data_IF_717786578819
#
_entry.id   IF_717786578819
#
_cell.length_a   1.000
_cell.length_b   1.000
_cell.length_c   1.000
_cell.angle_alpha   90.00
_cell.angle_beta   90.00
_cell.angle_gamma   90.00
#
_symmetry.space_group_name_H-M   'P 1'
#
loop_
_entity.id
_entity.type
_entity.pdbx_description
1 polymer ?
#
# COMPACT_ATOMS: atom_id res chain seq x y z
N UNK A 1 18.92 -16.85 -5.99
CA UNK A 1 18.19 -15.89 -6.17
C UNK A 1 18.09 -16.03 -4.60
N UNK A 2 17.47 -14.62 -3.32
CA UNK A 2 16.63 -14.93 -1.95
C UNK A 2 15.42 -15.15 -1.91
N UNK A 3 15.54 -16.02 -1.13
CA UNK A 3 13.92 -16.41 -1.53
C UNK A 3 13.36 -16.22 -0.07
N UNK A 4 12.87 -15.14 0.31
CA UNK A 4 12.42 -14.57 1.41
C UNK A 4 10.37 -14.78 1.26
N UNK A 5 9.63 -14.59 2.43
CA UNK A 5 7.95 -14.04 1.67
C UNK A 5 7.50 -13.38 0.99
N UNK A 6 8.98 -12.04 1.25
CA UNK A 6 8.17 -11.14 0.35
C UNK A 6 8.74 -11.40 -1.16
N UNK A 7 9.76 -12.01 -1.70
CA UNK A 7 10.29 -12.24 -3.21
C UNK A 7 9.10 -13.24 -3.33
N UNK A 8 8.55 -13.65 -2.60
CA UNK A 8 7.45 -14.96 -3.04
C UNK A 8 6.12 -14.18 -3.42
N UNK A 9 5.76 -13.82 -2.39
CA UNK A 9 4.27 -13.12 -2.66
C UNK A 9 4.24 -12.05 -3.50
N UNK A 10 4.82 -11.02 -3.60
CA UNK A 10 5.37 -9.92 -4.74
C UNK A 10 6.15 -10.11 -5.95
N UNK A 11 6.79 -11.20 -6.06
CA UNK A 11 7.40 -11.90 -7.08
C UNK A 11 8.79 -10.62 -7.86
N UNK A 12 9.37 -10.51 -6.60
CA UNK A 12 10.22 -9.38 -6.46
C UNK A 12 11.60 -10.04 -6.33
N UNK A 13 12.66 -9.32 -7.04
CA UNK A 13 14.06 -9.55 -7.59
C UNK A 13 14.76 -9.85 -5.83
N UNK A 14 14.20 -8.61 -4.89
CA UNK A 14 15.19 -8.42 -3.73
C UNK A 14 13.98 -8.26 -2.65
N UNK A 15 14.17 -8.58 -1.26
CA UNK A 15 13.21 -8.20 -0.64
C UNK A 15 13.24 -6.87 0.30
N UNK A 16 12.62 -6.01 -0.75
CA UNK A 16 13.48 -4.36 -0.25
C UNK A 16 11.79 -4.25 -1.08
N UNK A 17 11.20 -3.16 0.61
CA UNK A 17 10.06 -1.99 0.06
C UNK A 17 10.65 -0.47 0.08
N UNK A 18 10.57 0.36 -1.02
CA UNK A 18 11.31 1.34 -0.93
C UNK A 18 9.77 1.98 0.32
N UNK A 19 9.80 2.15 1.47
CA UNK A 19 9.37 2.74 2.42
C UNK A 19 8.26 4.02 1.52
N UNK A 20 6.95 4.20 1.92
CA UNK A 20 6.35 5.58 2.13
C UNK A 20 6.81 6.88 2.43
N UNK A 21 7.02 7.48 1.52
CA UNK A 21 7.25 9.38 2.14
C UNK A 21 6.69 10.20 1.97
N UNK A 22 6.05 11.00 3.09
CA UNK A 22 5.10 11.70 2.36
C UNK A 22 5.87 12.87 2.18
N UNK A 23 5.47 13.60 0.73
CA UNK A 23 5.73 14.71 0.33
C UNK A 23 6.76 14.23 -0.85
N UNK A 24 7.89 13.30 -0.53
CA UNK A 24 8.87 12.59 -1.67
C UNK A 24 8.97 11.44 -1.92
N UNK A 25 8.16 10.72 -1.59
CA UNK A 25 7.51 9.34 -2.68
C UNK A 25 6.94 9.91 -3.32
N UNK A 26 7.39 9.57 -5.15
CA UNK A 26 6.47 10.06 -6.30
C UNK A 26 6.23 8.53 -7.20
N UNK A 27 5.27 8.56 -8.25
CA UNK A 27 5.50 7.22 -8.97
C UNK A 27 6.66 7.06 -9.91
N UNK A 28 7.66 7.91 -10.02
CA UNK A 28 8.32 7.71 -10.67
C UNK A 28 9.36 6.98 -9.84
N UNK A 29 9.34 7.13 -8.88
CA UNK A 29 10.40 6.41 -7.76
C UNK A 29 9.73 4.78 -7.47
N UNK A 30 8.53 4.83 -7.90
CA UNK A 30 8.46 3.39 -7.52
C UNK A 30 8.47 2.38 -9.08
N UNK A 31 8.09 2.92 -10.07
CA UNK A 31 8.54 2.59 -11.22
C UNK A 31 10.04 2.52 -11.12
N UNK A 32 10.85 3.02 -10.72
CA UNK A 32 12.14 2.73 -10.88
C UNK A 32 12.74 1.41 -10.01
N UNK A 33 12.06 1.52 -8.81
CA UNK A 33 12.18 0.59 -7.78
C UNK A 33 11.54 -0.90 -8.24
N UNK A 34 10.74 -0.98 -9.41
CA UNK A 34 10.14 -1.87 -9.67
C UNK A 34 10.95 -2.67 -10.67
N UNK A 35 11.54 -1.40 -11.55
CA UNK A 35 11.98 -2.03 -12.88
C UNK A 35 13.70 -2.76 -12.24
N UNK A 36 14.17 -1.89 -11.35
CA UNK A 36 15.44 -2.57 -10.28
C UNK A 36 15.34 -3.91 -9.50
N UNK A 37 13.39 -4.63 -9.71
CA UNK A 37 13.48 -5.71 -8.73
C UNK A 37 13.29 -5.76 -7.27
N UNK A 38 12.37 -4.20 -6.91
CA UNK A 38 12.37 -3.65 -5.69
C UNK A 38 10.56 -3.79 -5.77
N UNK A 39 10.07 -3.75 -4.57
CA UNK A 39 8.41 -3.08 -4.85
C UNK A 39 8.53 -1.70 -3.75
N UNK A 40 7.69 -0.86 -4.31
CA UNK A 40 7.55 0.72 -3.87
C UNK A 40 6.43 1.07 -2.88
N UNK A 41 6.08 1.64 -2.19
CA UNK A 41 5.06 2.13 -1.42
C UNK A 41 4.95 3.42 -1.39
N UNK A 42 3.47 4.11 -1.57
CA UNK A 42 3.36 5.53 -1.93
C UNK A 42 2.52 5.47 -1.17
N UNK A 43 2.35 7.10 -0.32
CA UNK A 43 1.10 7.49 0.45
C UNK A 43 0.24 7.99 -0.20
N UNK A 44 -0.87 7.40 0.40
CA UNK A 44 -2.38 8.44 -0.96
C UNK A 44 -2.15 9.71 -0.62
N UNK A 45 -2.22 10.10 0.74
CA UNK A 45 -2.11 11.95 1.15
C UNK A 45 -0.63 12.55 0.18
N UNK A 46 -0.06 12.21 -0.50
CA UNK A 46 0.68 12.53 -1.57
C UNK A 46 0.18 13.22 -2.81
N UNK A 47 -1.30 12.78 -2.98
CA UNK A 47 -2.11 13.35 -4.14
C UNK A 47 -3.28 14.02 -3.47
N UNK A 48 -3.25 15.30 -4.12
CA UNK A 48 -4.04 16.38 -3.90
C UNK A 48 -5.52 15.94 -3.96
N UNK A 49 -5.96 15.30 -5.00
CA UNK A 49 -7.45 15.17 -4.91
C UNK A 49 -7.60 13.57 -5.38
N UNK A 50 -8.70 13.19 -4.85
CA UNK A 50 -9.41 12.12 -5.75
C UNK A 50 -8.84 11.22 -6.91
N UNK A 51 -9.04 12.41 -7.80
CA UNK A 51 -9.07 12.30 -9.38
C UNK A 51 -7.45 11.99 -9.79
N UNK A 52 -6.55 12.96 -8.99
CA UNK A 52 -5.20 12.43 -9.07
C UNK A 52 -4.51 11.57 -8.69
N UNK A 53 -5.19 11.33 -7.40
CA UNK A 53 -5.17 9.84 -6.68
C UNK A 53 -5.41 8.31 -8.20
N UNK A 54 -6.37 8.25 -8.22
CA UNK A 54 -6.92 7.22 -9.52
C UNK A 54 -5.76 7.39 -10.73
N UNK A 55 -5.40 8.37 -11.21
CA UNK A 55 -4.77 8.44 -12.65
C UNK A 55 -3.57 7.63 -11.77
N UNK A 56 -3.16 8.63 -10.76
CA UNK A 56 -1.46 8.14 -10.30
C UNK A 56 -1.25 6.37 -10.01
N UNK A 57 -2.80 5.52 -9.55
CA UNK A 57 -2.83 4.49 -9.39
C UNK A 57 -2.98 3.38 -10.21
N UNK A 58 -3.95 4.19 -11.67
CA UNK A 58 -3.95 3.39 -12.69
C UNK A 58 -2.40 3.73 -13.44
N UNK A 59 -1.70 4.55 -13.58
CA UNK A 59 0.16 4.63 -14.12
C UNK A 59 0.88 3.85 -13.46
N UNK A 60 0.76 3.86 -12.12
CA UNK A 60 1.52 2.49 -11.25
C UNK A 60 1.37 1.03 -11.54
N UNK A 61 0.11 0.74 -11.99
CA UNK A 61 -0.62 -0.09 -12.39
C UNK A 61 -0.34 -1.10 -13.87
N UNK A 62 -0.31 0.36 -14.91
CA UNK A 62 0.52 -0.23 -16.50
C UNK A 62 2.01 -0.23 -15.86
N UNK A 63 3.04 0.67 -15.00
CA UNK A 63 3.92 0.60 -15.18
C UNK A 63 4.69 -0.26 -14.45
N UNK A 64 4.17 -0.93 -13.49
CA UNK A 64 4.77 -1.74 -12.34
C UNK A 64 3.90 -3.29 -12.62
N UNK A 65 2.97 -3.59 -12.69
CA UNK A 65 1.94 -4.59 -13.40
C UNK A 65 1.46 -4.85 -12.37
N UNK A 66 1.02 -3.90 -11.61
CA UNK A 66 0.18 -4.32 -10.23
C UNK A 66 1.21 -4.45 -8.89
N UNK A 67 2.16 -4.35 -9.44
CA UNK A 67 3.27 -4.65 -7.82
C UNK A 67 3.67 -3.27 -7.59
N UNK A 68 2.77 -2.51 -6.79
CA UNK A 68 2.79 -1.77 -5.98
C UNK A 68 2.24 -1.56 -4.55
N UNK A 69 2.59 -0.38 -3.46
CA UNK A 69 1.91 -0.51 -2.45
C UNK A 69 0.95 1.10 -2.05
N UNK A 70 0.59 1.23 -1.63
CA UNK A 70 -0.26 2.34 -1.01
C UNK A 70 0.03 2.19 0.71
N UNK A 71 0.28 3.40 1.31
CA UNK A 71 0.23 3.87 2.43
C UNK A 71 -1.13 4.22 3.13
N UNK A 72 -2.09 3.88 3.75
CA UNK A 72 -3.44 4.66 3.89
C UNK A 72 -3.28 5.18 5.49
N UNK A 73 -3.22 6.42 5.82
CA UNK A 73 -3.45 7.01 6.95
C UNK A 73 -5.26 6.17 7.75
N UNK A 74 -5.43 6.01 8.41
CA UNK A 74 -6.72 5.31 8.69
C UNK A 74 -7.20 5.78 10.11
N UNK A 75 -6.70 6.92 10.28
CA UNK A 75 -7.27 7.90 11.36
C UNK A 75 -8.48 8.42 10.82
N UNK A 76 -9.44 8.51 12.25
CA UNK A 76 -11.01 9.14 11.97
C UNK A 76 -10.66 10.46 11.26
N UNK A 77 -9.29 11.10 11.39
CA UNK A 77 -9.60 12.75 10.84
C UNK A 77 -9.16 12.94 9.37
N UNK A 78 -8.75 11.15 8.77
CA UNK A 78 -8.50 11.29 7.15
C UNK A 78 -9.57 11.31 6.53
N UNK A 79 -10.31 12.78 5.99
CA UNK A 79 -11.77 12.64 5.09
C UNK A 79 -11.40 12.51 3.79
N UNK A 80 -10.35 11.50 3.21
CA UNK A 80 -10.08 11.04 2.57
C UNK A 80 -10.36 9.78 2.17
N UNK A 81 -10.36 9.45 2.99
CA UNK A 81 -10.05 7.39 3.20
C UNK A 81 -11.38 6.81 2.62
N UNK A 82 -12.38 6.97 2.59
CA UNK A 82 -13.20 6.45 2.18
C UNK A 82 -13.21 6.02 0.19
N UNK A 83 -12.72 7.58 -0.07
CA UNK A 83 -12.65 7.84 -1.27
C UNK A 83 -11.75 6.79 -2.14
N UNK A 84 -10.28 6.82 -1.46
CA UNK A 84 -9.38 6.19 -1.66
C UNK A 84 -9.35 4.83 -1.48
N UNK A 85 -10.17 4.34 -0.63
CA UNK A 85 -10.72 3.12 -0.46
C UNK A 85 -11.30 2.56 -1.59
N UNK A 86 -12.42 3.40 -1.83
CA UNK A 86 -13.24 3.25 -3.05
C UNK A 86 -12.58 2.98 -4.51
N UNK A 87 -11.56 4.01 -4.52
CA UNK A 87 -10.63 3.97 -5.64
C UNK A 87 -9.56 2.56 -5.88
N UNK A 88 -8.71 2.05 -4.49
CA UNK A 88 -8.34 1.15 -4.28
C UNK A 88 -9.26 -0.13 -4.64
N UNK A 89 -10.20 -0.32 -4.54
CA UNK A 89 -11.45 -1.43 -4.65
C UNK A 89 -11.37 -1.93 -6.05
N UNK A 90 -11.62 -0.51 -7.26
CA UNK A 90 -11.22 -0.25 -8.56
C UNK A 90 -10.21 -0.75 -9.47
N UNK A 91 -8.87 -0.95 -8.64
CA UNK A 91 -7.72 -0.39 -8.92
C UNK A 91 -6.65 -0.95 -7.63
N UNK A 92 -6.67 -2.51 -7.23
CA UNK A 92 -6.13 -3.00 -6.24
C UNK A 92 -4.66 -2.77 -6.46
N UNK A 93 -4.14 -2.50 -5.36
CA UNK A 93 -2.36 -2.54 -5.09
C UNK A 93 -2.17 -4.09 -4.98
N UNK A 94 -0.72 -4.55 -5.01
CA UNK A 94 -0.26 -5.59 -4.04
C UNK A 94 -0.69 -5.67 -2.72
N UNK A 95 0.06 -4.28 -2.05
CA UNK A 95 -0.23 -4.40 -0.44
C UNK A 95 -0.83 -2.62 -0.56
N UNK A 96 -1.05 -2.75 0.87
CA UNK A 96 -1.58 -0.91 1.87
C UNK A 96 -0.83 -1.12 2.93
N UNK A 97 0.03 -0.44 3.54
CA UNK A 97 0.66 -0.11 4.82
C UNK A 97 -0.33 0.45 5.39
N UNK A 98 -1.18 0.44 6.68
CA UNK A 98 -2.05 0.91 7.18
C UNK A 98 -1.13 1.69 8.23
N UNK A 99 -1.33 2.93 8.80
CA UNK A 99 -1.04 3.86 9.64
C UNK A 99 -1.66 4.59 10.64
N UNK A 100 -1.64 4.43 12.10
CA UNK A 100 -1.94 5.87 12.65
C UNK A 100 -3.77 5.39 13.07
N UNK A 101 -4.02 4.24 13.12
CA UNK A 101 -5.67 4.20 13.33
C UNK A 101 -5.96 2.42 13.21
N UNK A 102 -7.11 1.82 13.55
CA UNK A 102 -7.98 0.42 13.41
C UNK A 102 -7.55 0.12 11.33
N UNK A 103 -6.95 -0.98 11.15
CA UNK A 103 -6.94 -1.46 9.81
C UNK A 103 -8.37 -2.19 9.70
N UNK A 104 -9.46 -2.17 10.60
CA UNK A 104 -10.16 -3.08 9.90
C UNK A 104 -11.05 -2.85 9.15
N UNK A 105 -11.65 -1.40 8.94
CA UNK A 105 -12.24 -1.35 7.45
C UNK A 105 -11.38 -1.37 6.18
N UNK A 106 -10.04 -1.38 5.95
CA UNK A 106 -9.29 -1.45 5.02
C UNK A 106 -9.11 -3.14 4.88
N UNK A 107 -9.12 -3.94 6.14
CA UNK A 107 -8.60 -5.18 5.80
C UNK A 107 -10.16 -5.96 5.51
N UNK A 108 -11.32 -5.66 5.50
CA UNK A 108 -12.81 -6.17 5.22
C UNK A 108 -13.13 -5.81 3.90
N UNK A 109 -12.32 -4.57 3.10
CA UNK A 109 -12.25 -4.09 2.01
C UNK A 109 -11.50 -4.84 0.28
N UNK A 110 -10.18 -4.87 1.02
CA UNK A 110 -9.47 -4.85 0.17
C UNK A 110 -8.84 -6.24 0.56
N UNK A 111 -8.51 -6.86 1.47
CA UNK A 111 -8.53 -8.52 1.30
C UNK A 111 -9.02 -9.21 0.89
N UNK A 112 -10.19 -9.63 0.55
CA UNK A 112 -11.20 -10.18 -0.10
C UNK A 112 -10.33 -10.04 -2.07
N UNK A 113 -10.06 -9.00 -2.04
CA UNK A 113 -9.67 -9.01 -3.56
C UNK A 113 -7.98 -8.95 -3.52
N UNK A 114 -7.31 -10.25 -2.73
CA UNK A 114 -6.03 -10.38 -2.79
C UNK A 114 -5.06 -9.36 -2.34
N UNK A 115 -5.54 -7.68 -1.82
CA UNK A 115 -4.52 -6.85 -1.77
C UNK A 115 -4.02 -7.97 -0.21
N UNK A 116 -2.64 -7.66 0.30
CA UNK A 116 -1.99 -7.85 1.38
C UNK A 116 -2.08 -6.53 2.68
N UNK A 117 -2.84 -6.54 3.55
CA UNK A 117 -2.51 -5.51 4.22
C UNK A 117 -1.79 -5.77 5.43
N UNK A 118 -0.18 -4.63 5.54
CA UNK A 118 0.49 -4.39 6.61
C UNK A 118 0.26 -3.49 7.02
N UNK A 119 0.33 -3.42 8.73
CA UNK A 119 0.40 -3.17 9.69
C UNK A 119 1.44 -2.05 10.54
N UNK A 120 1.26 -0.74 10.43
CA UNK A 120 2.37 -0.03 11.43
C UNK A 120 1.64 -0.39 12.81
N UNK A 121 2.79 -1.01 13.49
CA UNK A 121 2.67 -1.13 15.12
C UNK A 121 3.46 -0.33 16.33
N UNK A 122 3.03 -0.27 17.04
CA UNK A 122 3.60 0.49 17.86
C UNK A 122 4.70 -0.43 19.45
N UNK A 123 3.65 -1.34 19.74
CA UNK A 123 3.83 -2.27 20.28
C UNK A 123 3.45 -3.92 19.85
N UNK A 124 3.65 -4.70 20.54
CA UNK A 124 3.30 -5.92 20.89
C UNK A 124 2.41 -6.48 20.71
N UNK A 125 1.33 -5.64 21.76
CA UNK A 125 -0.04 -5.26 22.39
C UNK A 125 -0.60 -5.17 20.98
N UNK A 126 -0.46 -4.07 20.09
CA UNK A 126 -1.05 -3.49 18.98
C UNK A 126 -0.77 -4.61 18.27
N UNK A 127 -0.24 -5.28 17.99
CA UNK A 127 0.67 -5.68 16.95
C UNK A 127 -0.47 -7.44 17.10
N UNK A 128 -0.86 -7.83 18.43
CA UNK A 128 -1.50 -9.37 18.73
C UNK A 128 -3.03 -8.56 18.02
N UNK A 129 -3.63 -7.69 18.67
CA UNK A 129 -4.35 -6.85 18.25
C UNK A 129 -5.05 -6.84 16.66
N UNK A 130 -3.88 -6.41 15.75
CA UNK A 130 -4.45 -6.18 14.30
C UNK A 130 -4.06 -7.58 13.47
N UNK A 131 -3.42 -8.24 14.15
CA UNK A 131 -2.89 -9.44 13.79
C UNK A 131 -4.46 -10.57 13.57
N UNK A 132 -5.21 -9.93 14.73
CA UNK A 132 -6.61 -10.69 15.22
C UNK A 132 -7.96 -10.30 13.81
N UNK A 133 -7.48 -10.04 13.83
CA UNK A 133 -8.17 -8.90 12.71
C UNK A 133 -8.48 -9.33 10.93
N UNK A 134 -7.07 -10.14 11.10
CA UNK A 134 -7.10 -10.97 9.67
C UNK A 134 -5.92 -10.16 8.94
#
# INVERSE_FOLDING_TARGET
MISTWLTKTFEIKYPIILAPMFLVSNNKMLIEAYKNGFIGCIPSLNFRTPEEFEKGITELRSECQGKFGINLIVNKSNIHLKKHLDILEKHPPAFVITSLGSPEETIKRLKPLGVKVLCDVVDVEYARKVESLG
#
